data_IF_986610257980
#
_entry.id   IF_986610257980
#
_cell.length_a   1.000
_cell.length_b   1.000
_cell.length_c   1.000
_cell.angle_alpha   90.00
_cell.angle_beta   90.00
_cell.angle_gamma   90.00
#
_symmetry.space_group_name_H-M   'P 1'
#
loop_
_entity.id
_entity.type
_entity.pdbx_description
1 polymer ?
#
# COMPACT_ATOMS: atom_id res chain seq x y z
N UNK A 1 -17.07 -17.33 -18.54
CA UNK A 1 -15.62 -16.94 -17.90
C UNK A 1 -14.64 -18.31 -17.38
N UNK A 2 -13.47 -17.92 -17.94
CA UNK A 2 -12.22 -18.79 -18.21
C UNK A 2 -12.14 -19.37 -16.45
N UNK A 3 -11.33 -20.62 -16.56
CA UNK A 3 -10.98 -20.78 -15.05
C UNK A 3 -10.05 -19.92 -14.34
N UNK A 4 -9.33 -19.60 -15.38
CA UNK A 4 -7.89 -18.50 -14.88
C UNK A 4 -8.40 -17.27 -14.55
N UNK A 5 -9.23 -16.87 -15.58
CA UNK A 5 -9.94 -15.50 -14.65
C UNK A 5 -10.38 -15.58 -13.56
N UNK A 6 -11.77 -16.42 -13.33
CA UNK A 6 -12.03 -16.49 -12.04
C UNK A 6 -11.16 -16.98 -11.01
N UNK A 7 -9.81 -17.66 -10.58
CA UNK A 7 -8.78 -17.41 -10.06
C UNK A 7 -8.57 -16.15 -9.82
N UNK A 8 -8.09 -15.00 -10.91
CA UNK A 8 -7.47 -13.93 -10.52
C UNK A 8 -8.64 -12.93 -9.39
N UNK A 9 -9.72 -12.83 -10.13
CA UNK A 9 -10.77 -11.98 -9.69
C UNK A 9 -11.02 -12.75 -8.07
N UNK A 10 -11.41 -14.17 -7.97
CA UNK A 10 -11.17 -14.35 -6.35
C UNK A 10 -10.46 -13.86 -5.65
N UNK A 11 -9.45 -13.51 -5.81
CA UNK A 11 -8.07 -12.79 -4.77
C UNK A 11 -8.08 -11.00 -5.23
N UNK A 12 -8.15 -10.68 -6.34
CA UNK A 12 -8.28 -9.46 -6.43
C UNK A 12 -9.78 -8.58 -5.55
N UNK A 13 -10.87 -9.27 -6.29
CA UNK A 13 -11.98 -8.41 -5.81
C UNK A 13 -11.59 -8.20 -4.16
N UNK A 14 -11.50 -9.22 -2.87
CA UNK A 14 -11.75 -9.07 -1.78
C UNK A 14 -10.50 -8.08 -1.44
N UNK A 15 -9.19 -7.76 -2.59
CA UNK A 15 -8.14 -7.67 -2.16
C UNK A 15 -8.71 -5.96 -2.22
N UNK A 16 -9.35 -5.52 -3.56
CA UNK A 16 -9.94 -4.45 -3.48
C UNK A 16 -10.79 -3.57 -2.59
N UNK A 17 -11.37 -4.89 -1.94
CA UNK A 17 -12.56 -4.04 -1.46
C UNK A 17 -12.02 -3.55 0.10
N UNK A 18 -10.82 -4.36 0.68
CA UNK A 18 -9.60 -4.22 1.49
C UNK A 18 -9.07 -3.09 1.42
N UNK A 19 -8.49 -2.78 0.24
CA UNK A 19 -7.71 -1.45 0.03
C UNK A 19 -8.72 -0.11 0.21
N UNK A 20 -10.15 -0.45 -0.76
CA UNK A 20 -11.15 0.41 -0.69
C UNK A 20 -11.57 1.43 0.90
N UNK A 21 -11.75 0.53 1.73
CA UNK A 21 -11.58 0.52 3.10
C UNK A 21 -10.60 1.11 4.11
N UNK A 22 -10.00 0.74 3.76
CA UNK A 22 -9.04 1.98 4.41
C UNK A 22 -9.19 3.57 4.77
N UNK A 23 -9.05 4.33 3.47
CA UNK A 23 -9.02 5.58 3.72
C UNK A 23 -11.09 6.06 4.18
N UNK A 24 -12.01 5.33 3.88
CA UNK A 24 -13.06 5.21 4.74
C UNK A 24 -12.58 5.47 5.94
N UNK A 25 -12.18 4.93 7.18
CA UNK A 25 -11.62 4.86 7.82
C UNK A 25 -11.10 5.92 8.41
N UNK A 26 -9.93 6.48 7.95
CA UNK A 26 -9.52 7.91 7.79
C UNK A 26 -10.48 9.26 7.77
N UNK A 27 -11.36 9.36 6.93
CA UNK A 27 -13.00 9.69 7.00
C UNK A 27 -13.46 9.75 7.79
N UNK A 28 -13.82 8.89 8.45
CA UNK A 28 -14.98 8.52 9.32
C UNK A 28 -14.16 9.22 11.09
N UNK A 29 -12.81 8.88 11.32
CA UNK A 29 -12.57 9.53 12.13
C UNK A 29 -11.65 10.91 12.35
N UNK A 30 -11.97 11.40 10.99
CA UNK A 30 -12.19 12.96 10.58
C UNK A 30 -13.17 13.62 11.09
N UNK A 31 -14.38 12.62 10.77
CA UNK A 31 -15.34 13.27 11.07
C UNK A 31 -16.09 13.55 12.55
N UNK A 32 -15.34 12.15 13.38
CA UNK A 32 -15.96 12.47 14.48
C UNK A 32 -15.51 13.47 15.41
N UNK A 33 -14.07 13.52 14.69
CA UNK A 33 -13.16 14.80 15.59
C UNK A 33 -14.25 15.45 15.11
N UNK A 34 -14.16 16.13 14.07
CA UNK A 34 -14.72 17.65 12.99
C UNK A 34 -16.13 18.04 13.68
N UNK A 35 -16.83 17.14 14.48
CA UNK A 35 -17.48 17.28 15.57
C UNK A 35 -17.33 17.86 17.03
N UNK A 36 -16.02 17.54 17.60
CA UNK A 36 -15.65 17.93 18.63
C UNK A 36 -15.28 19.43 18.98
N UNK A 37 -15.38 20.36 17.72
CA UNK A 37 -15.82 21.73 17.38
C UNK A 37 -14.07 22.39 17.85
N UNK A 38 -13.07 22.00 17.16
CA UNK A 38 -12.04 22.75 17.44
C UNK A 38 -11.00 21.96 16.22
N UNK A 39 -10.49 23.12 15.45
CA UNK A 39 -9.61 22.88 14.03
C UNK A 39 -8.33 22.23 14.08
N UNK A 40 -7.76 22.60 15.96
CA UNK A 40 -6.42 22.12 16.29
C UNK A 40 -6.65 20.68 16.18
N UNK A 41 -8.07 20.26 16.84
CA UNK A 41 -7.93 18.80 16.84
C UNK A 41 -7.64 18.03 15.20
N UNK A 42 -8.32 18.54 14.20
CA UNK A 42 -8.68 17.89 12.71
C UNK A 42 -6.73 17.99 12.59
N UNK A 43 -6.68 19.22 12.90
CA UNK A 43 -4.64 19.62 12.39
C UNK A 43 -3.82 18.41 12.78
N UNK A 44 -4.70 18.50 14.36
CA UNK A 44 -3.76 16.60 15.00
C UNK A 44 -3.37 15.89 14.32
N UNK A 45 -4.69 15.13 14.21
CA UNK A 45 -4.97 13.77 13.62
C UNK A 45 -4.37 13.96 12.11
N UNK A 46 -4.27 15.28 11.57
CA UNK A 46 -4.10 14.70 10.08
C UNK A 46 -2.09 14.83 9.89
N UNK A 47 -1.62 15.37 10.79
CA UNK A 47 -0.63 15.67 11.33
C UNK A 47 0.26 13.62 11.58
N UNK A 48 -0.57 13.54 12.62
CA UNK A 48 0.10 12.48 14.01
C UNK A 48 -0.72 11.39 12.60
N UNK A 49 -1.59 11.24 11.51
CA UNK A 49 -1.78 10.30 10.31
C UNK A 49 -0.87 9.77 9.10
N UNK A 50 -0.63 11.44 9.09
CA UNK A 50 0.54 11.52 7.74
C UNK A 50 1.95 10.72 8.60
N UNK A 51 2.37 10.88 9.95
CA UNK A 51 3.10 10.31 9.75
C UNK A 51 3.36 8.79 10.15
N UNK A 52 2.16 8.57 11.02
CA UNK A 52 2.18 6.59 10.92
C UNK A 52 2.15 6.20 9.50
N UNK A 53 1.46 7.05 8.31
CA UNK A 53 0.83 6.42 7.25
C UNK A 53 2.48 6.54 6.60
N UNK A 54 3.30 7.46 6.66
CA UNK A 54 4.98 7.27 6.05
C UNK A 54 5.26 6.09 7.11
N UNK A 55 5.95 5.97 8.13
CA UNK A 55 6.01 4.64 8.82
C UNK A 55 5.19 3.49 8.68
N UNK A 56 4.01 3.22 8.05
CA UNK A 56 3.91 1.86 8.01
C UNK A 56 4.04 2.03 6.57
N UNK A 57 4.04 2.69 5.74
CA UNK A 57 4.49 2.46 4.12
C UNK A 57 5.66 2.08 4.01
N UNK A 58 6.49 2.35 4.84
CA UNK A 58 8.03 2.19 4.81
C UNK A 58 8.10 -0.01 5.39
N UNK A 59 7.55 0.16 5.85
CA UNK A 59 7.30 -1.44 6.22
C UNK A 59 6.15 -2.03 6.08
N UNK A 60 5.97 -1.78 4.63
CA UNK A 60 4.77 -2.39 3.88
C UNK A 60 5.57 -3.77 2.98
N UNK A 61 6.98 -3.74 3.05
CA UNK A 61 7.72 -5.08 2.92
C UNK A 61 7.30 -6.03 3.26
N UNK A 62 6.90 -5.93 4.60
CA UNK A 62 7.05 -7.38 5.65
C UNK A 62 5.47 -7.65 5.21
N UNK A 63 4.40 -7.24 4.23
CA UNK A 63 3.72 -7.88 3.39
C UNK A 63 4.37 -8.60 2.38
N UNK A 64 4.72 -7.71 1.24
CA UNK A 64 4.77 -7.98 -0.02
C UNK A 64 6.19 -9.23 0.05
N UNK A 65 6.94 -9.36 1.06
CA UNK A 65 8.20 -10.20 0.90
C UNK A 65 7.22 -11.71 1.82
N UNK A 66 6.72 -11.44 2.61
CA UNK A 66 5.95 -12.95 2.87
C UNK A 66 4.90 -13.50 2.08
N UNK A 67 4.04 -12.40 0.67
CA UNK A 67 3.02 -12.88 0.00
C UNK A 67 4.10 -14.01 -1.43
N UNK A 68 5.38 -12.89 -1.55
CA UNK A 68 6.02 -13.89 -2.45
C UNK A 68 6.96 -14.91 -2.33
N UNK A 69 7.39 -14.85 -0.56
CA UNK A 69 7.97 -16.22 -0.07
C UNK A 69 7.06 -17.50 0.35
N UNK A 70 5.61 -16.86 0.63
CA UNK A 70 4.59 -18.24 1.18
C UNK A 70 3.70 -18.70 -0.12
N UNK A 71 3.23 -17.73 -1.06
CA UNK A 71 3.45 -18.70 -2.24
C UNK A 71 4.21 -19.57 -3.49
N UNK A 72 5.38 -19.00 -3.26
CA UNK A 72 6.57 -20.13 -4.10
C UNK A 72 6.72 -21.07 -3.20
N UNK A 73 6.82 -20.97 -1.52
CA UNK A 73 6.75 -22.31 -0.96
C UNK A 73 5.74 -23.40 -1.08
N UNK A 74 4.01 -22.47 -1.29
CA UNK A 74 3.20 -23.25 -1.22
C UNK A 74 3.26 -24.06 -2.95
N UNK A 75 3.35 -23.41 -3.81
CA UNK A 75 3.87 -24.13 -4.89
C UNK A 75 4.85 -24.92 -5.29
N UNK A 76 5.74 -25.04 -4.25
CA UNK A 76 6.72 -25.96 -3.83
C UNK A 76 6.21 -27.07 -3.18
N UNK A 77 4.86 -27.17 -2.73
CA UNK A 77 4.26 -28.01 -1.99
C UNK A 77 5.29 -28.36 -0.28
N UNK A 78 6.17 -26.97 -0.27
CA UNK A 78 6.89 -27.07 0.83
C UNK A 78 6.15 -26.24 1.91
N UNK A 79 4.98 -26.90 2.82
CA UNK A 79 4.34 -26.15 4.37
C UNK A 79 5.51 -26.09 5.26
N UNK A 80 6.16 -27.13 5.69
CA UNK A 80 7.71 -26.21 6.16
C UNK A 80 7.89 -25.05 6.79
N UNK A 81 8.45 -24.28 5.14
CA UNK A 81 8.89 -23.33 4.74
C UNK A 81 8.19 -22.20 4.87
N UNK A 82 6.51 -22.47 4.52
CA UNK A 82 5.18 -21.59 4.51
C UNK A 82 5.25 -21.36 6.15
N UNK A 83 5.25 -21.98 7.11
CA UNK A 83 5.30 -22.11 8.63
C UNK A 83 6.13 -21.11 9.04
N UNK A 84 7.56 -20.96 8.25
CA UNK A 84 8.64 -20.60 8.70
C UNK A 84 9.17 -19.34 8.39
N UNK A 85 8.08 -19.00 7.35
CA UNK A 85 8.00 -17.98 6.16
C UNK A 85 7.04 -16.79 7.91
N UNK A 86 5.74 -17.78 7.87
CA UNK A 86 4.96 -16.62 8.95
C UNK A 86 5.78 -16.06 10.23
N UNK A 87 6.70 -17.52 10.56
CA UNK A 87 7.42 -17.29 11.88
C UNK A 87 8.21 -16.21 12.36
N UNK A 88 8.81 -16.50 10.97
CA UNK A 88 10.30 -15.14 10.91
C UNK A 88 10.00 -13.90 10.57
N UNK A 89 8.61 -14.06 9.88
CA UNK A 89 8.04 -12.26 9.67
C UNK A 89 7.57 -12.19 11.08
N UNK A 90 7.15 -12.30 11.93
CA UNK A 90 6.13 -12.41 12.64
C UNK A 90 7.34 -11.50 13.67
N UNK A 91 8.38 -12.56 13.99
CA UNK A 91 9.68 -12.22 15.03
C UNK A 91 9.75 -10.73 14.28
N UNK A 92 10.38 -10.43 13.25
CA UNK A 92 10.81 -9.00 12.42
C UNK A 92 9.46 -8.28 12.71
N UNK A 93 8.83 -8.37 12.64
CA UNK A 93 7.40 -7.64 12.65
C UNK A 93 7.28 -6.99 14.25
N UNK A 94 7.24 -7.88 15.16
CA UNK A 94 6.72 -7.56 16.81
C UNK A 94 8.06 -6.83 17.37
N UNK A 95 9.56 -7.66 16.67
CA UNK A 95 10.75 -6.88 17.08
C UNK A 95 10.66 -5.44 16.75
N UNK A 96 10.48 -4.83 15.51
CA UNK A 96 10.27 -3.61 14.91
C UNK A 96 8.97 -2.40 15.38
N UNK A 97 8.31 -3.32 15.86
CA UNK A 97 7.06 -2.46 16.68
C UNK A 97 7.23 -2.54 18.35
N UNK A 98 7.92 -3.16 18.58
CA UNK A 98 8.18 -2.84 20.47
C UNK A 98 9.35 -2.14 20.22
N UNK A 99 10.45 -1.99 19.30
CA UNK A 99 11.67 -0.94 19.08
C UNK A 99 11.29 -0.08 18.63
N UNK A 100 9.60 0.47 18.04
CA UNK A 100 9.00 2.08 17.61
C UNK A 100 8.37 2.08 19.05
N UNK A 101 7.99 1.46 20.43
CA UNK A 101 7.61 1.79 21.39
C UNK A 101 8.68 2.21 22.49
N UNK A 102 9.63 1.96 21.97
CA UNK A 102 11.00 1.74 22.83
C UNK A 102 11.50 3.57 22.34
N UNK A 103 11.59 3.55 21.34
CA UNK A 103 11.78 4.95 20.62
C UNK A 103 11.07 5.75 20.28
N UNK A 104 9.77 5.74 20.62
CA UNK A 104 8.48 6.50 20.68
C UNK A 104 8.71 8.01 20.91
N UNK A 105 9.55 8.72 21.80
CA UNK A 105 9.90 9.92 22.30
C UNK A 105 10.76 10.74 20.59
N UNK A 106 11.75 10.04 20.28
CA UNK A 106 12.91 10.38 19.33
C UNK A 106 12.11 10.29 18.08
N UNK A 107 11.35 9.77 17.94
CA UNK A 107 10.52 9.29 16.42
C UNK A 107 9.47 10.43 16.49
N UNK A 108 8.92 10.83 17.52
CA UNK A 108 7.99 11.71 17.90
C UNK A 108 8.36 13.26 17.37
N UNK A 109 9.47 13.51 18.22
CA UNK A 109 10.17 14.47 18.24
C UNK A 109 10.54 14.76 16.78
N UNK A 110 11.66 13.78 16.21
CA UNK A 110 12.09 14.16 14.96
C UNK A 110 10.96 14.15 13.65
N UNK A 111 10.04 13.41 14.01
CA UNK A 111 9.13 13.84 13.17
C UNK A 111 7.76 15.23 13.28
N UNK A 112 8.07 15.61 14.27
CA UNK A 112 7.38 17.24 14.58
C UNK A 112 8.44 18.08 14.32
N UNK A 113 9.58 18.03 14.13
CA UNK A 113 10.69 18.88 13.98
C UNK A 113 10.35 18.39 12.00
N UNK A 114 10.39 17.60 11.65
CA UNK A 114 9.92 17.83 10.40
C UNK A 114 8.69 18.72 9.63
N UNK A 115 8.10 18.32 10.37
CA UNK A 115 6.62 19.07 9.52
C UNK A 115 6.48 20.07 10.10
N UNK A 116 7.18 20.44 11.30
CA UNK A 116 6.64 21.92 11.45
C UNK A 116 5.33 22.63 12.14
N UNK A 117 4.89 21.46 12.23
CA UNK A 117 3.65 22.12 12.66
C UNK A 117 3.32 23.52 14.07
N UNK A 118 1.98 24.03 13.81
CA UNK A 118 1.75 24.92 14.90
C UNK A 118 2.11 24.44 16.38
N UNK A 119 2.19 25.62 17.29
CA UNK A 119 2.36 24.95 18.67
C UNK A 119 1.09 24.23 19.30
N UNK A 120 -0.10 24.40 19.14
CA UNK A 120 -1.08 23.88 19.31
C UNK A 120 -1.52 22.57 19.04
N UNK A 121 -0.86 22.25 17.61
CA UNK A 121 -1.20 21.28 16.81
C UNK A 121 0.30 20.03 17.45
N UNK A 122 1.24 20.57 17.48
CA UNK A 122 1.93 20.13 18.27
C UNK A 122 2.15 19.23 19.16
N UNK A 123 1.04 20.27 20.59
CA UNK A 123 1.15 19.72 21.73
C UNK A 123 -0.03 18.35 21.45
N UNK A 124 -1.19 18.24 20.70
CA UNK A 124 -2.16 16.98 20.84
C UNK A 124 -1.56 16.07 19.66
N UNK A 125 -0.64 16.33 18.63
CA UNK A 125 0.05 15.68 17.81
C UNK A 125 0.76 14.67 18.86
N UNK A 126 1.58 15.09 19.60
CA UNK A 126 2.36 14.13 20.20
C UNK A 126 1.37 13.51 21.65
N UNK A 127 -0.06 13.69 21.95
CA UNK A 127 -0.87 13.22 22.40
C UNK A 127 -1.34 11.79 21.77
N UNK A 128 -1.55 12.11 20.70
CA UNK A 128 -1.85 11.03 19.39
C UNK A 128 -1.06 9.80 19.14
N UNK A 129 0.66 10.74 19.02
CA UNK A 129 1.72 9.78 18.58
C UNK A 129 1.74 8.68 19.75
N UNK A 130 1.70 9.59 20.80
CA UNK A 130 2.40 8.65 22.31
C UNK A 130 0.94 7.28 22.67
N UNK A 131 -0.18 7.74 22.11
CA UNK A 131 -1.51 6.45 21.89
C UNK A 131 -1.52 5.58 20.98
N UNK A 132 -1.10 6.36 19.48
CA UNK A 132 -1.63 5.37 18.32
C UNK A 132 0.48 4.38 18.19
N UNK A 133 1.28 4.80 18.75
CA UNK A 133 2.61 3.73 18.73
C UNK A 133 2.36 2.62 19.24
N UNK A 134 1.34 2.48 20.64
CA UNK A 134 0.95 1.09 21.04
C UNK A 134 0.37 0.14 20.01
N UNK A 135 -0.14 0.54 18.94
CA UNK A 135 -0.89 0.13 17.90
C UNK A 135 -0.07 -0.76 16.29
N UNK A 136 1.56 -0.27 16.76
CA UNK A 136 2.40 -0.45 15.85
C UNK A 136 3.02 -2.14 16.11
N UNK A 137 2.95 -2.73 17.11
CA UNK A 137 2.73 -4.23 17.39
C UNK A 137 1.72 -4.94 16.25
N UNK A 138 0.89 -4.33 16.77
CA UNK A 138 -0.31 -5.12 16.03
C UNK A 138 -0.50 -5.06 14.36
N UNK A 139 0.19 -3.82 14.09
CA UNK A 139 -0.30 -3.33 12.63
C UNK A 139 0.93 -3.90 12.48
N UNK A 140 2.05 -4.02 12.59
CA UNK A 140 3.58 -4.83 11.92
C UNK A 140 2.94 -6.46 11.50
N UNK A 141 2.24 -7.07 12.59
CA UNK A 141 2.26 -8.35 12.46
C UNK A 141 1.09 -8.49 11.73
N UNK A 142 0.21 -7.37 11.45
CA UNK A 142 -0.93 -7.85 10.60
C UNK A 142 -0.07 -7.69 8.97
N UNK A 143 0.56 -6.82 8.96
CA UNK A 143 1.21 -6.84 7.18
C UNK A 143 1.91 -7.86 7.53
N UNK A 144 2.36 -8.71 8.32
CA UNK A 144 3.45 -10.18 7.96
C UNK A 144 2.28 -11.15 7.87
N UNK A 145 0.70 -11.33 8.55
CA UNK A 145 -0.31 -12.12 8.55
C UNK A 145 -0.82 -11.86 7.51
N UNK A 146 -1.26 -10.52 6.73
CA UNK A 146 -1.87 -10.13 5.50
C UNK A 146 -0.98 -10.43 4.33
N UNK A 147 0.49 -10.46 4.32
CA UNK A 147 0.87 -10.93 3.39
C UNK A 147 1.31 -12.94 3.15
N UNK A 148 1.11 -12.95 4.71
CA UNK A 148 0.97 -14.47 4.57
C UNK A 148 -0.45 -15.42 3.83
N UNK A 149 -1.42 -14.61 4.58
CA UNK A 149 -2.30 -15.18 3.46
C UNK A 149 -2.73 -15.05 2.26
N UNK A 150 -2.10 -13.89 1.46
CA UNK A 150 -1.93 -13.29 0.66
C UNK A 150 -0.94 -14.51 -0.15
N UNK A 151 -0.21 -14.78 0.26
CA UNK A 151 0.61 -16.08 -0.40
C UNK A 151 0.00 -17.45 -0.27
N UNK A 152 -0.77 -17.80 0.61
CA UNK A 152 -1.89 -18.86 0.59
C UNK A 152 -3.15 -19.09 0.24
N UNK A 153 -2.54 -17.75 -1.20
CA UNK A 153 -4.37 -17.53 -2.41
C UNK A 153 -5.56 -17.37 -1.21
N UNK A 154 -5.20 -16.95 0.12
CA UNK A 154 -6.67 -16.20 0.78
C UNK A 154 -6.63 -15.29 1.09
N UNK A 155 -7.20 -14.67 0.28
CA UNK A 155 -7.83 -12.26 0.17
C UNK A 155 -8.60 -12.50 0.89
N UNK A 156 -9.41 -13.34 1.22
CA UNK A 156 -10.62 -13.04 2.24
C UNK A 156 -10.40 -12.82 3.70
N UNK A 157 -9.40 -13.69 4.30
CA UNK A 157 -9.26 -13.51 5.35
C UNK A 157 -8.46 -11.96 5.74
N UNK A 158 -7.81 -11.45 4.81
CA UNK A 158 -7.60 -9.92 4.79
C UNK A 158 -8.64 -9.10 4.98
N UNK A 159 -9.15 -9.15 4.12
CA UNK A 159 -10.57 -8.36 3.85
C UNK A 159 -11.29 -8.53 5.27
N UNK A 160 -11.84 -9.55 6.16
CA UNK A 160 -12.72 -9.52 6.51
C UNK A 160 -11.60 -9.03 8.02
N UNK A 161 -10.15 -9.04 8.24
CA UNK A 161 -9.44 -8.24 9.24
C UNK A 161 -9.61 -6.70 8.96
N UNK A 162 -9.76 -6.52 7.96
CA UNK A 162 -9.60 -5.02 7.79
C UNK A 162 -11.56 -4.20 7.74
N UNK A 163 -12.33 -5.26 7.29
CA UNK A 163 -13.53 -4.84 7.64
C UNK A 163 -13.71 -4.98 9.35
N UNK A 164 -13.54 -6.06 9.93
CA UNK A 164 -13.78 -5.96 11.87
C UNK A 164 -12.91 -4.98 12.30
N UNK A 165 -11.62 -4.78 11.81
CA UNK A 165 -11.08 -3.46 12.30
C UNK A 165 -11.68 -2.05 12.35
N UNK A 166 -12.48 -1.92 11.01
CA UNK A 166 -12.65 -0.83 10.47
C UNK A 166 -14.05 -0.48 11.57
N UNK A 167 -15.17 -1.65 11.76
CA UNK A 167 -16.36 -2.13 12.31
C UNK A 167 -15.76 -1.60 13.90
N UNK A 168 -15.05 -2.22 14.76
CA UNK A 168 -14.32 -1.61 15.84
C UNK A 168 -13.96 -0.74 15.85
N UNK A 169 -13.08 0.03 14.99
CA UNK A 169 -12.77 1.41 15.44
C UNK A 169 -14.09 2.67 15.84
N UNK A 170 -14.49 2.17 14.51
CA UNK A 170 -15.87 3.38 13.90
C UNK A 170 -16.82 2.77 15.68
N UNK A 171 -16.93 2.06 16.48
CA UNK A 171 -17.93 1.71 17.48
C UNK A 171 -17.58 2.55 18.81
N UNK A 172 -15.99 1.97 19.05
CA UNK A 172 -15.41 2.53 19.76
C UNK A 172 -14.41 3.43 20.07
N UNK A 173 -14.55 4.46 18.85
CA UNK A 173 -14.59 5.98 18.70
C UNK A 173 -15.48 6.93 18.90
N UNK A 174 -16.88 6.24 18.41
CA UNK A 174 -17.85 6.58 18.88
C UNK A 174 -18.39 6.69 20.39
N UNK A 175 -17.85 5.56 20.90
CA UNK A 175 -18.31 5.39 22.15
C UNK A 175 -17.06 6.17 23.34
N UNK A 176 -16.16 6.57 22.97
CA UNK A 176 -14.82 7.01 23.73
C UNK A 176 -15.15 8.19 23.25
N UNK A 177 -15.73 8.85 22.26
CA UNK A 177 -16.52 10.35 21.89
C UNK A 177 -17.29 10.75 22.47
N UNK A 178 -18.33 10.04 22.21
CA UNK A 178 -19.95 10.74 22.94
C UNK A 178 -20.40 10.02 23.90
N UNK A 179 -19.92 8.83 24.51
CA UNK A 179 -20.75 8.20 25.34
C UNK A 179 -19.96 8.47 26.96
N UNK A 180 -18.35 8.59 26.45
CA UNK A 180 -17.08 8.74 27.67
C UNK A 180 -16.82 10.47 27.80
N UNK A 181 -16.87 11.22 26.33
CA UNK A 181 -16.66 12.42 26.68
C UNK A 181 -15.07 12.82 26.50
N UNK A 182 -14.17 11.65 25.66
CA UNK A 182 -13.13 11.99 25.54
C UNK A 182 -13.14 12.92 24.08
N UNK A 183 -12.04 13.56 24.01
CA UNK A 183 -11.33 14.23 22.75
C UNK A 183 -10.76 12.85 21.82
N UNK A 184 -9.96 13.92 21.14
CA UNK A 184 -9.04 13.15 20.20
C UNK A 184 -8.18 11.61 21.05
N UNK A 185 -8.15 11.53 22.62
CA UNK A 185 -7.43 10.42 23.04
C UNK A 185 -8.72 9.46 22.88
N UNK A 186 -10.25 9.32 22.80
CA UNK A 186 -10.72 8.69 22.57
C UNK A 186 -10.78 8.03 20.58
N UNK A 187 -10.68 8.33 20.26
CA UNK A 187 -10.54 8.01 18.68
C UNK A 187 -9.22 7.58 18.40
N UNK A 188 -7.94 7.68 19.27
CA UNK A 188 -6.44 7.23 19.06
C UNK A 188 -7.36 6.16 19.85
N UNK A 189 -7.32 5.70 20.87
CA UNK A 189 -7.62 4.22 21.76
C UNK A 189 -8.67 3.15 21.02
N UNK A 190 -9.58 4.10 20.35
CA UNK A 190 -10.02 3.63 19.59
C UNK A 190 -9.74 2.48 18.09
N UNK A 191 -8.47 3.37 17.83
CA UNK A 191 -7.83 3.14 16.57
C UNK A 191 -6.84 2.02 17.34
N UNK A 192 -6.60 1.75 18.32
CA UNK A 192 -5.10 1.23 18.75
C UNK A 192 -5.57 -0.30 19.24
N UNK A 193 -7.36 0.00 19.84
CA UNK A 193 -7.94 -1.43 20.14
C UNK A 193 -8.34 -1.91 19.14
N UNK A 194 -8.61 -1.08 17.93
CA UNK A 194 -9.12 -2.07 16.59
C UNK A 194 -8.23 -2.48 15.39
N UNK A 195 -6.87 -2.07 16.36
CA UNK A 195 -5.60 -2.76 15.53
C UNK A 195 -5.13 -4.22 15.77
N UNK A 196 -5.07 -4.15 17.24
CA UNK A 196 -5.01 -5.17 17.70
C UNK A 196 -5.92 -6.28 18.13
N UNK A 197 -7.72 -5.93 18.34
CA UNK A 197 -8.41 -6.79 18.08
C UNK A 197 -8.43 -7.66 16.59
N UNK A 198 -7.71 -7.10 15.76
CA UNK A 198 -7.46 -6.95 14.43
C UNK A 198 -6.55 -8.08 13.95
N UNK A 199 -5.22 -7.83 14.95
CA UNK A 199 -4.12 -9.08 14.70
C UNK A 199 -4.86 -9.96 15.51
N UNK A 200 -5.39 -9.78 16.90
CA UNK A 200 -5.83 -10.93 17.22
C UNK A 200 -6.80 -12.00 16.76
N UNK A 201 -7.78 -10.93 15.87
CA UNK A 201 -8.13 -12.20 14.50
C UNK A 201 -7.74 -12.82 13.52
N UNK A 202 -6.87 -12.43 13.17
CA UNK A 202 -5.50 -12.81 12.12
C UNK A 202 -4.84 -13.52 13.01
N UNK A 203 -4.33 -13.83 13.75
CA UNK A 203 -3.80 -14.75 14.93
C UNK A 203 -4.72 -15.78 14.95
N UNK A 204 -6.11 -16.00 14.86
CA UNK A 204 -6.65 -16.78 15.42
C UNK A 204 -6.68 -17.61 13.82
N UNK A 205 -7.21 -16.81 12.84
CA UNK A 205 -7.09 -17.43 11.68
C UNK A 205 -5.77 -18.25 11.19
N UNK A 206 -4.91 -17.46 11.41
CA UNK A 206 -3.62 -18.11 11.36
C UNK A 206 -3.37 -19.24 12.08
N UNK A 207 -3.78 -19.92 13.23
CA UNK A 207 -3.61 -21.08 13.91
C UNK A 207 -4.68 -21.77 13.06
N UNK A 208 -5.85 -21.67 12.88
CA UNK A 208 -6.41 -22.77 12.20
C UNK A 208 -5.61 -23.19 10.51
N UNK A 209 -5.31 -22.29 10.05
CA UNK A 209 -4.16 -22.81 9.27
C UNK A 209 -2.95 -23.76 9.37
N UNK A 210 -2.60 -23.01 10.18
CA UNK A 210 -1.55 -23.35 10.72
C UNK A 210 -1.40 -24.90 11.13
N UNK A 211 -2.60 -25.15 12.03
CA UNK A 211 -3.01 -26.83 12.24
C UNK A 211 -3.31 -27.68 10.63
N UNK A 212 -3.89 -27.15 9.54
CA UNK A 212 -4.44 -27.69 8.40
C UNK A 212 -2.95 -27.78 7.47
N UNK A 213 -1.80 -27.12 7.58
CA UNK A 213 -0.95 -27.09 6.91
C UNK A 213 0.56 -28.17 7.94
N UNK A 214 0.13 -28.25 8.81
CA UNK A 214 0.96 -29.74 9.94
C UNK A 214 0.62 -30.93 9.35
N UNK A 215 -0.71 -30.82 9.51
CA UNK A 215 -1.07 -32.24 8.90
C UNK A 215 -0.96 -32.53 7.63
N UNK A 216 -0.32 -31.90 6.73
CA UNK A 216 -0.03 -31.80 5.40
C UNK A 216 1.70 -31.96 5.19
N UNK A 217 2.30 -31.59 6.30
CA UNK A 217 4.21 -31.73 6.13
C UNK A 217 4.35 -32.65 6.73
N UNK A 218 4.67 -33.85 5.46
CA UNK A 218 4.93 -35.31 5.35
C UNK A 218 6.87 -35.29 4.52
N UNK A 219 7.30 -33.92 4.66
CA UNK A 219 8.55 -33.84 3.97
C UNK A 219 9.33 -32.91 4.58
N UNK A 220 10.84 -33.26 4.65
CA UNK A 220 11.65 -32.66 5.39
C UNK A 220 12.09 -32.25 3.98
N UNK A 221 12.10 -30.63 4.12
CA UNK A 221 12.61 -29.82 2.67
C UNK A 221 13.70 -28.56 3.63
N UNK A 222 14.65 -28.35 3.10
CA UNK A 222 15.58 -27.31 3.28
C UNK A 222 14.73 -26.08 4.20
N UNK A 223 15.93 -25.89 5.56
CA UNK A 223 15.31 -24.46 5.68
C UNK A 223 15.17 -23.00 4.94
N UNK A 224 14.28 -22.01 5.01
CA UNK A 224 14.19 -20.76 4.22
C UNK A 224 15.25 -20.03 5.03
N UNK A 225 16.70 -19.31 4.15
CA UNK A 225 17.84 -19.15 4.72
C UNK A 225 16.62 -17.95 4.88
N UNK A 226 17.64 -17.17 6.19
CA UNK A 226 17.42 -15.84 6.40
C UNK A 226 18.06 -14.65 5.59
N UNK A 227 18.78 -15.15 4.96
CA UNK A 227 19.73 -14.09 3.76
C UNK A 227 18.60 -14.23 2.61
N UNK A 228 17.48 -14.79 2.21
CA UNK A 228 17.26 -14.58 1.15
C UNK A 228 16.09 -14.48 1.76
N UNK A 229 15.12 -14.13 2.72
CA UNK A 229 14.08 -13.23 3.45
C UNK A 229 14.84 -11.61 3.59
N UNK A 230 16.08 -11.41 3.99
CA UNK A 230 16.29 -10.20 4.60
C UNK A 230 16.78 -9.37 2.58
N UNK A 231 17.40 -10.43 2.08
CA UNK A 231 18.03 -9.50 0.53
C UNK A 231 16.35 -9.13 -0.03
N UNK A 232 15.47 -10.11 0.06
CA UNK A 232 13.69 -9.62 -0.23
C UNK A 232 12.98 -8.19 0.33
N UNK A 233 13.39 -8.20 1.24
CA UNK A 233 12.71 -7.43 2.44
C UNK A 233 13.53 -5.78 2.15
N UNK A 234 14.78 -5.85 1.98
CA UNK A 234 16.22 -4.95 1.87
C UNK A 234 15.67 -4.47 0.20
N UNK A 235 15.36 -5.13 -0.85
CA UNK A 235 15.46 -4.60 -1.96
C UNK A 235 13.76 -3.95 -2.11
N UNK A 236 12.61 -4.48 -1.33
CA UNK A 236 11.36 -4.32 -1.81
C UNK A 236 11.40 -2.45 -0.31
N UNK A 237 12.08 -2.45 0.38
CA UNK A 237 12.49 -1.12 1.33
C UNK A 237 13.00 -0.07 0.53
N UNK A 238 14.28 -0.43 0.26
CA UNK A 238 15.01 0.27 -0.73
C UNK A 238 13.70 1.04 -2.18
N UNK A 239 13.43 0.37 -2.98
CA UNK A 239 12.46 0.38 -4.09
C UNK A 239 11.09 1.65 -2.98
N UNK A 240 10.37 1.55 -2.01
CA UNK A 240 9.66 1.48 -1.54
C UNK A 240 10.45 3.25 -1.02
N UNK A 241 11.44 3.66 -0.72
CA UNK A 241 11.92 4.79 -0.26
C UNK A 241 11.57 5.81 -1.53
N UNK A 242 12.51 5.21 -2.97
CA UNK A 242 11.70 5.90 -4.38
C UNK A 242 10.46 6.34 -4.23
N UNK A 243 9.55 5.40 -4.05
CA UNK A 243 8.19 5.22 -4.44
C UNK A 243 7.78 7.23 -2.99
N UNK A 244 7.90 6.85 -1.68
CA UNK A 244 7.77 7.59 -1.13
C UNK A 244 8.58 9.11 -1.69
N UNK A 245 10.18 9.52 -1.86
CA UNK A 245 10.26 10.21 -2.47
C UNK A 245 9.73 11.42 -3.56
N UNK A 246 9.58 10.31 -4.49
CA UNK A 246 8.47 10.86 -5.60
C UNK A 246 6.98 11.35 -5.25
N UNK A 247 6.64 10.66 -4.40
CA UNK A 247 5.41 11.04 -3.81
C UNK A 247 5.18 12.60 -2.94
N UNK A 248 6.09 12.58 -2.09
CA UNK A 248 6.66 13.69 -1.38
C UNK A 248 7.13 15.03 -1.91
N UNK A 249 8.05 14.91 -3.01
CA UNK A 249 8.40 15.59 -4.06
C UNK A 249 7.42 16.48 -4.59
N UNK A 250 6.93 15.38 -5.40
CA UNK A 250 5.42 15.78 -6.08
C UNK A 250 4.60 16.81 -5.05
N UNK A 251 4.35 16.64 -3.76
CA UNK A 251 3.93 17.14 -3.22
C UNK A 251 4.81 18.90 -2.65
N UNK A 252 5.58 18.52 -2.56
CA UNK A 252 6.68 19.84 -2.19
C UNK A 252 6.68 20.33 -3.20
N UNK A 253 6.79 20.10 -4.36
CA UNK A 253 7.36 20.94 -5.33
C UNK A 253 5.65 21.50 -6.13
N UNK A 254 4.34 21.02 -5.73
CA UNK A 254 3.59 21.24 -5.92
C UNK A 254 3.42 22.97 -5.18
N UNK A 255 3.75 22.65 -3.65
CA UNK A 255 3.23 23.39 -2.50
C UNK A 255 4.19 24.87 -2.68
N UNK A 256 5.63 24.78 -3.42
CA UNK A 256 6.57 25.93 -3.55
C UNK A 256 5.76 26.86 -5.24
N UNK A 257 4.77 26.15 -5.58
CA UNK A 257 4.15 26.87 -7.08
C UNK A 257 2.48 27.53 -6.61
N UNK A 258 2.51 27.63 -5.26
CA UNK A 258 1.37 28.43 -4.46
C UNK A 258 0.18 27.43 -3.89
N UNK A 259 -0.68 27.75 -3.00
CA UNK A 259 -1.40 27.31 -2.29
C UNK A 259 -2.54 26.83 -3.05
N UNK A 260 -3.33 27.13 -4.43
CA UNK A 260 -4.04 27.22 -5.75
C UNK A 260 -3.34 25.46 -6.19
N UNK A 261 -2.33 26.11 -6.73
CA UNK A 261 -1.71 24.61 -7.35
C UNK A 261 -1.87 23.33 -6.33
N UNK A 262 -1.07 23.32 -5.33
CA UNK A 262 -1.13 22.44 -4.09
C UNK A 262 -2.62 21.87 -4.05
N UNK A 263 -3.35 22.51 -3.43
CA UNK A 263 -4.85 22.05 -3.67
C UNK A 263 -5.19 21.40 -4.69
N UNK A 264 -5.27 22.21 -6.25
CA UNK A 264 -5.55 21.81 -7.13
C UNK A 264 -4.58 19.84 -7.74
N UNK A 265 -3.46 19.99 -7.29
CA UNK A 265 -2.63 18.83 -7.51
C UNK A 265 -3.86 17.84 -6.38
N UNK A 266 -3.40 17.87 -5.21
CA UNK A 266 -3.85 17.47 -4.12
C UNK A 266 -5.08 16.53 -4.55
N UNK A 267 -6.03 17.17 -5.08
CA UNK A 267 -7.38 16.77 -5.26
C UNK A 267 -7.68 15.88 -7.17
N UNK A 268 -6.66 15.81 -7.01
CA UNK A 268 -6.26 15.62 -8.81
C UNK A 268 -5.84 14.11 -8.52
N UNK A 269 -4.84 14.30 -7.42
CA UNK A 269 -4.05 13.20 -6.34
C UNK A 269 -4.84 11.97 -6.35
N UNK A 270 -6.39 12.46 -5.69
CA UNK A 270 -7.17 11.45 -5.28
C UNK A 270 -7.62 10.15 -6.48
N UNK A 271 -7.60 10.79 -7.78
CA UNK A 271 -7.97 9.38 -9.09
C UNK A 271 -6.35 8.83 -8.81
N UNK A 272 -5.31 9.24 -9.05
CA UNK A 272 -4.49 8.19 -8.86
C UNK A 272 -4.27 7.28 -7.96
N UNK A 273 -4.48 7.81 -6.41
CA UNK A 273 -5.12 7.04 -5.19
C UNK A 273 -6.29 5.93 -5.43
N UNK A 274 -7.38 5.99 -6.13
CA UNK A 274 -8.38 5.45 -6.17
C UNK A 274 -8.26 4.25 -6.90
N UNK A 275 -7.32 4.47 -8.43
CA UNK A 275 -6.98 3.53 -9.37
C UNK A 275 -6.03 2.85 -8.62
N UNK A 276 -4.95 2.54 -8.12
CA UNK A 276 -3.95 2.65 -7.20
C UNK A 276 -4.82 1.19 -6.49
N UNK A 277 -5.57 1.51 -5.36
CA UNK A 277 -5.93 0.70 -4.73
C UNK A 277 -6.72 -0.36 -5.50
N UNK A 278 -7.89 -0.02 -6.38
CA UNK A 278 -7.91 -1.11 -7.71
C UNK A 278 -6.80 -2.35 -7.96
N UNK A 279 -6.20 -1.23 -8.47
CA UNK A 279 -4.79 -1.92 -9.28
C UNK A 279 -3.65 -3.02 -8.34
N UNK A 280 -3.62 -2.63 -7.10
CA UNK A 280 -3.12 -3.21 -5.93
C UNK A 280 -3.75 -4.74 -5.70
N UNK A 281 -5.34 -4.76 -5.85
CA UNK A 281 -5.85 -5.96 -5.80
C UNK A 281 -5.53 -6.92 -7.21
N UNK A 282 -5.85 -6.62 -7.95
CA UNK A 282 -4.68 -7.34 -9.25
C UNK A 282 -3.01 -7.59 -9.11
N UNK A 283 -2.68 -6.54 -8.02
CA UNK A 283 -0.97 -7.03 -7.77
C UNK A 283 -0.87 -7.97 -6.69
N UNK A 284 -1.77 -8.21 -5.59
CA UNK A 284 -2.64 -9.31 -4.64
C UNK A 284 -2.08 -10.68 -5.61
N UNK A 285 -3.54 -10.71 -6.29
CA UNK A 285 -3.31 -11.75 -7.23
C UNK A 285 -2.34 -12.41 -8.15
N UNK A 286 -1.45 -11.39 -8.66
CA UNK A 286 -0.39 -11.67 -9.19
C UNK A 286 0.50 -12.06 -8.01
N UNK A 287 1.01 -11.89 -7.06
CA UNK A 287 1.50 -12.24 -6.18
C UNK A 287 1.45 -13.30 -5.73
N UNK A 288 0.06 -14.10 -5.82
CA UNK A 288 -0.02 -14.90 -4.85
C UNK A 288 -0.37 -16.30 -5.94
N UNK A 289 -0.77 -16.03 -7.44
CA UNK A 289 -0.91 -16.62 -8.63
C UNK A 289 0.28 -17.14 -9.49
N UNK A 290 1.24 -15.69 -9.75
CA UNK A 290 2.75 -16.00 -10.28
C UNK A 290 3.77 -16.54 -9.38
N UNK A 291 3.51 -16.29 -7.99
CA UNK A 291 4.26 -16.79 -6.95
C UNK A 291 4.27 -18.28 -7.23
N UNK A 292 2.91 -18.60 -6.55
CA UNK A 292 2.88 -20.37 -6.88
C UNK A 292 3.18 -20.95 -8.04
N UNK A 293 3.16 -20.48 -9.18
CA UNK A 293 3.37 -21.10 -10.44
C UNK A 293 5.13 -21.16 -10.82
N UNK A 294 5.78 -20.16 -10.21
CA UNK A 294 7.34 -19.87 -10.07
C UNK A 294 7.79 -20.56 -9.39
N UNK A 295 7.20 -20.84 -7.86
CA UNK A 295 7.30 -22.28 -7.07
C UNK A 295 7.51 -23.60 -7.13
N UNK A 296 6.56 -23.41 -8.38
CA UNK A 296 6.18 -25.15 -8.67
C UNK A 296 7.38 -25.32 -10.00
N UNK A 297 8.06 -24.01 -10.44
CA UNK A 297 8.48 -24.33 -11.63
C UNK A 297 7.82 -24.48 -12.83
N UNK A 298 6.23 -23.96 -12.80
CA UNK A 298 5.55 -23.89 -14.15
C UNK A 298 5.61 -23.13 -14.68
N UNK A 299 6.20 -23.17 -15.88
CA UNK A 299 6.39 -22.13 -17.02
C UNK A 299 5.24 -21.63 -17.55
N UNK A 300 4.26 -22.51 -18.09
CA UNK A 300 3.17 -22.32 -18.78
C UNK A 300 2.13 -22.01 -17.48
N UNK A 301 1.94 -22.65 -16.54
CA UNK A 301 1.06 -21.41 -15.74
C UNK A 301 1.33 -20.15 -15.20
N UNK A 302 3.02 -20.05 -14.91
CA UNK A 302 3.34 -18.53 -15.01
C UNK A 302 3.33 -17.54 -16.16
N UNK A 303 3.56 -17.95 -17.47
CA UNK A 303 2.91 -17.44 -18.53
C UNK A 303 1.27 -16.89 -18.75
N UNK A 304 0.76 -18.14 -18.24
CA UNK A 304 -0.86 -17.98 -18.60
C UNK A 304 -1.50 -17.13 -17.67
N UNK A 305 -0.64 -17.04 -16.31
CA UNK A 305 -1.75 -16.03 -15.20
C UNK A 305 -1.12 -14.70 -15.57
N UNK A 306 0.47 -14.18 -15.93
CA UNK A 306 1.36 -13.23 -16.41
C UNK A 306 0.32 -12.21 -17.41
N UNK A 307 0.08 -13.25 -18.79
CA UNK A 307 -0.45 -12.58 -19.61
C UNK A 307 -1.82 -12.16 -19.29
N UNK A 308 -2.65 -12.94 -18.86
CA UNK A 308 -4.01 -12.64 -18.09
C UNK A 308 -4.24 -11.35 -17.28
N UNK A 309 -3.27 -11.30 -16.21
CA UNK A 309 -3.14 -10.06 -15.87
C UNK A 309 -2.85 -8.99 -16.36
N UNK A 310 -2.15 -8.76 -17.31
CA UNK A 310 -1.78 -7.51 -18.03
C UNK A 310 -2.57 -7.41 -18.84
N UNK A 311 -4.09 -8.20 -19.59
CA UNK A 311 -4.82 -7.96 -20.09
C UNK A 311 -6.09 -7.64 -19.31
N UNK A 312 -6.05 -8.10 -17.81
CA UNK A 312 -6.82 -7.18 -17.22
C UNK A 312 -6.75 -6.11 -16.60
N UNK A 313 -5.44 -5.56 -16.29
CA UNK A 313 -4.68 -4.40 -16.10
C UNK A 313 -5.13 -3.44 -17.37
N UNK A 314 -4.57 -3.58 -18.51
CA UNK A 314 -4.91 -2.95 -19.51
C UNK A 314 -6.74 -2.48 -19.63
N UNK A 315 -7.39 -3.23 -19.67
CA UNK A 315 -8.73 -3.58 -19.44
C UNK A 315 -9.27 -2.56 -18.47
N UNK A 316 -8.85 -2.86 -16.98
CA UNK A 316 -8.99 -1.70 -16.06
C UNK A 316 -8.81 -0.25 -16.11
N UNK A 317 -7.41 -0.24 -16.67
CA UNK A 317 -6.84 0.88 -17.19
C UNK A 317 -7.58 1.80 -18.12
N UNK A 318 -8.50 1.45 -19.21
CA UNK A 318 -9.26 1.94 -20.25
C UNK A 318 -10.43 2.14 -19.85
N UNK A 319 -11.45 0.87 -18.85
CA UNK A 319 -12.36 1.72 -17.76
C UNK A 319 -12.31 2.84 -17.46
N UNK A 320 -11.02 2.96 -16.08
CA UNK A 320 -10.81 4.06 -15.64
C UNK A 320 -10.76 5.16 -16.27
N UNK A 321 -10.31 5.19 -17.82
CA UNK A 321 -9.76 5.98 -18.16
C UNK A 321 -11.15 6.60 -18.55
N UNK A 322 -12.19 5.93 -19.33
CA UNK A 322 -13.43 6.72 -19.33
C UNK A 322 -13.95 6.87 -18.69
N UNK A 323 -14.27 6.21 -17.24
CA UNK A 323 -14.92 6.71 -16.27
C UNK A 323 -13.95 8.11 -15.53
N UNK A 324 -12.77 8.76 -16.08
CA UNK A 324 -12.21 9.61 -15.37
C UNK A 324 -12.87 10.35 -16.35
N UNK A 325 -13.04 10.48 -18.00
CA UNK A 325 -13.25 11.54 -18.79
C UNK A 325 -14.82 11.78 -18.54
N UNK A 326 -15.70 10.83 -18.46
CA UNK A 326 -16.93 10.97 -18.14
C UNK A 326 -17.28 11.75 -16.92
N UNK A 327 -16.90 11.15 -16.13
CA UNK A 327 -17.58 11.58 -14.66
C UNK A 327 -16.17 12.83 -13.68
N UNK A 328 -14.90 12.25 -14.40
CA UNK A 328 -13.84 12.89 -13.48
C UNK A 328 -14.72 14.55 -12.74
N UNK A 329 -14.82 15.73 -13.75
CA UNK A 329 -15.27 16.72 -13.48
C UNK A 329 -16.64 16.84 -12.44
N UNK A 330 -17.64 15.61 -12.77
CA UNK A 330 -18.74 15.91 -11.98
C UNK A 330 -17.86 15.35 -10.32
N UNK A 331 -17.67 14.24 -10.62
CA UNK A 331 -16.37 14.08 -8.82
C UNK A 331 -15.94 15.20 -8.27
N UNK A 332 -14.59 15.74 -9.07
CA UNK A 332 -14.32 17.33 -8.41
C UNK A 332 -15.23 18.18 -7.79
N UNK A 333 -16.34 18.12 -8.26
CA UNK A 333 -17.73 19.35 -7.72
C UNK A 333 -18.02 18.49 -6.63
N UNK A 334 -18.36 16.91 -6.56
CA UNK A 334 -18.64 16.66 -5.40
C UNK A 334 -17.35 16.72 -3.82
N UNK A 335 -16.06 17.01 -4.09
CA UNK A 335 -15.08 17.06 -3.03
C UNK A 335 -14.91 18.30 -2.48
N UNK A 336 -15.25 19.43 -3.82
CA UNK A 336 -15.03 20.88 -3.03
C UNK A 336 -15.87 21.77 -3.53
N UNK A 337 -15.97 22.94 -3.47
CA UNK A 337 -17.08 23.76 -3.71
C UNK A 337 -16.13 25.24 -3.94
N UNK A 338 -15.30 25.52 -3.71
CA UNK A 338 -13.93 25.85 -4.27
C UNK A 338 -14.04 26.24 -6.04
N UNK A 339 -14.30 27.52 -6.14
CA UNK A 339 -14.40 27.83 -7.70
C UNK A 339 -13.30 27.62 -8.33
N UNK A 340 -12.58 28.34 -7.87
CA UNK A 340 -10.92 28.82 -7.80
C UNK A 340 -10.21 27.50 -8.01
N UNK A 341 -10.09 26.20 -7.23
CA UNK A 341 -9.86 25.30 -7.00
C UNK A 341 -10.20 24.39 -8.32
N UNK A 342 -11.28 24.21 -8.50
CA UNK A 342 -11.89 23.62 -9.65
C UNK A 342 -11.50 24.26 -11.03
N UNK A 343 -11.39 25.37 -11.20
CA UNK A 343 -10.82 26.03 -12.57
C UNK A 343 -9.72 25.69 -12.69
N UNK A 344 -8.57 25.43 -11.09
CA UNK A 344 -7.32 25.25 -11.46
C UNK A 344 -7.22 23.87 -11.89
N UNK A 345 -8.40 23.08 -11.24
CA UNK A 345 -7.89 21.25 -10.97
C UNK A 345 -8.28 21.27 -12.92
N UNK A 346 -9.52 22.14 -13.74
CA UNK A 346 -9.83 21.75 -14.83
C UNK A 346 -8.35 21.82 -15.56
N UNK A 347 -7.46 22.63 -15.48
CA UNK A 347 -6.31 23.30 -16.27
C UNK A 347 -5.85 21.48 -16.46
N UNK A 348 -5.28 20.96 -15.64
CA UNK A 348 -4.37 19.91 -15.46
C UNK A 348 -5.34 18.35 -15.72
N UNK A 349 -6.33 18.52 -15.64
CA UNK A 349 -7.19 17.59 -15.37
C UNK A 349 -7.03 16.03 -16.59
N UNK A 350 -6.52 16.59 -17.55
CA UNK A 350 -5.84 15.55 -18.90
C UNK A 350 -4.73 14.90 -18.11
N UNK A 351 -4.25 15.05 -17.82
CA UNK A 351 -2.76 14.48 -17.27
C UNK A 351 -3.48 13.29 -15.66
N UNK A 352 -4.75 13.67 -15.19
CA UNK A 352 -5.36 12.46 -14.44
C UNK A 352 -5.73 11.53 -15.48
N UNK A 353 -6.44 11.85 -16.70
CA UNK A 353 -7.10 10.67 -17.67
C UNK A 353 -5.57 9.78 -17.94
N UNK A 354 -4.98 10.04 -18.24
CA UNK A 354 -3.65 9.47 -18.67
C UNK A 354 -3.01 8.59 -17.26
N UNK A 355 -3.25 9.18 -16.14
CA UNK A 355 -2.88 8.00 -15.01
C UNK A 355 -2.68 6.63 -15.36
N UNK A 356 -3.99 5.86 -15.80
CA UNK A 356 -4.45 4.52 -15.49
C UNK A 356 -3.80 4.14 -16.82
N UNK A 357 -3.65 4.58 -17.81
CA UNK A 357 -2.58 4.00 -19.20
C UNK A 357 -1.31 4.10 -19.05
N UNK A 358 -0.46 4.95 -18.17
CA UNK A 358 0.82 5.22 -17.42
C UNK A 358 1.46 4.37 -16.68
N UNK A 359 0.30 3.49 -15.56
CA UNK A 359 0.25 2.99 -14.35
C UNK A 359 0.42 1.74 -14.54
N UNK A 360 -1.19 1.17 -15.22
CA UNK A 360 -1.58 -0.10 -14.62
C UNK A 360 -0.51 -1.24 -15.15
N UNK A 361 1.17 -1.16 -16.31
CA UNK A 361 1.78 -1.65 -16.73
C UNK A 361 2.64 -2.39 -15.08
N UNK A 362 3.09 -1.12 -14.27
CA UNK A 362 3.76 -1.21 -13.28
C UNK A 362 3.21 -1.63 -11.83
N UNK A 363 1.96 -1.43 -11.92
CA UNK A 363 1.19 -1.60 -10.77
C UNK A 363 0.94 -3.79 -10.94
N UNK A 364 0.92 -4.44 -12.16
CA UNK A 364 0.17 -5.61 -12.62
C UNK A 364 2.41 -6.26 -12.06
N UNK A 365 3.13 -5.45 -12.50
CA UNK A 365 4.07 -6.23 -12.50
C UNK A 365 4.94 -6.07 -11.39
N UNK A 366 4.50 -5.29 -10.89
CA UNK A 366 4.97 -5.45 -9.44
C UNK A 366 4.59 -6.92 -8.71
N UNK A 367 3.19 -7.22 -8.85
CA UNK A 367 2.70 -7.82 -8.10
C UNK A 367 3.95 -9.48 -8.49
N UNK A 368 3.30 -9.20 -9.86
CA UNK A 368 4.27 -10.45 -10.57
C UNK A 368 5.87 -10.52 -9.91
N UNK A 369 6.96 -9.14 -9.89
CA UNK A 369 8.02 -9.57 -9.18
C UNK A 369 8.13 -10.02 -7.97
N UNK A 370 7.21 -9.73 -7.01
CA UNK A 370 7.24 -9.95 -5.83
C UNK A 370 6.46 -11.23 -5.72
N UNK A 371 5.85 -11.54 -6.31
CA UNK A 371 5.41 -13.39 -6.02
C UNK A 371 6.42 -13.75 -6.91
N UNK A 372 7.02 -13.78 -7.67
CA UNK A 372 8.77 -14.47 -8.52
C UNK A 372 9.60 -14.39 -7.27
N UNK A 373 9.81 -13.24 -6.14
CA UNK A 373 10.90 -12.65 -5.40
C UNK A 373 11.86 -11.99 -6.44
N UNK A 374 11.69 -11.73 -7.39
CA UNK A 374 12.69 -10.89 -8.27
C UNK A 374 13.04 -9.65 -8.18
N UNK A 375 13.14 -8.92 -6.57
CA UNK A 375 12.98 -7.89 -6.29
C UNK A 375 13.73 -7.05 -6.63
N UNK A 376 14.95 -7.32 -6.94
CA UNK A 376 16.07 -6.65 -7.66
C UNK A 376 15.96 -5.79 -8.81
N UNK A 377 15.10 -6.48 -9.47
CA UNK A 377 14.55 -6.21 -10.56
C UNK A 377 13.31 -4.74 -10.66
N UNK A 378 12.66 -4.61 -9.57
CA UNK A 378 11.48 -4.07 -9.24
C UNK A 378 12.04 -2.94 -8.54
N UNK A 379 13.47 -3.11 -7.89
CA UNK A 379 13.94 -1.89 -7.17
C UNK A 379 14.85 -0.90 -8.30
N UNK A 380 15.44 -1.29 -9.26
CA UNK A 380 16.03 -0.82 -10.47
C UNK A 380 15.39 -0.19 -10.87
N UNK A 381 13.60 -0.80 -11.42
CA UNK A 381 13.07 0.30 -12.27
C UNK A 381 12.29 1.24 -11.67
N UNK A 382 12.37 1.00 -10.11
CA UNK A 382 11.51 2.59 -9.27
C UNK A 382 12.64 3.14 -8.87
N UNK A 383 14.19 3.12 -9.44
CA UNK A 383 15.20 3.71 -9.35
C UNK A 383 15.18 4.69 -10.78
N UNK A 384 15.20 3.88 -11.86
CA UNK A 384 15.62 4.45 -12.88
C UNK A 384 13.64 5.05 -13.16
N UNK A 385 12.88 4.98 -12.82
CA UNK A 385 11.83 6.07 -12.91
C UNK A 385 11.79 6.69 -11.89
N UNK A 386 12.08 6.63 -10.78
CA UNK A 386 12.39 8.06 -9.65
C UNK A 386 13.72 9.29 -10.43
N UNK A 387 14.77 8.75 -10.98
CA UNK A 387 15.60 9.33 -11.90
C UNK A 387 14.74 10.18 -13.07
N UNK A 388 14.20 9.50 -13.61
CA UNK A 388 13.25 10.19 -14.42
C UNK A 388 12.67 11.14 -14.04
N UNK A 389 11.63 11.01 -12.75
CA UNK A 389 10.76 11.76 -12.86
C UNK A 389 11.96 13.33 -11.73
N UNK A 390 12.43 13.48 -11.79
CA UNK A 390 13.26 14.83 -11.17
C UNK A 390 14.31 14.99 -12.67
N UNK A 391 14.63 14.40 -13.31
CA UNK A 391 15.46 14.61 -14.66
C UNK A 391 14.45 15.53 -15.66
N UNK A 392 13.50 14.78 -15.71
CA UNK A 392 11.91 15.55 -16.53
C UNK A 392 11.31 17.32 -15.62
N UNK A 393 11.24 16.70 -14.50
CA UNK A 393 11.23 18.31 -13.45
C UNK A 393 12.18 19.55 -13.98
N UNK A 394 13.38 19.32 -13.15
CA UNK A 394 14.24 20.09 -13.21
C UNK A 394 14.80 20.61 -14.57
N UNK A 395 14.46 19.79 -15.89
CA UNK A 395 14.81 20.29 -16.86
C UNK A 395 13.30 21.41 -17.39
N UNK A 396 12.16 20.77 -16.99
CA UNK A 396 11.03 21.80 -17.83
C UNK A 396 10.37 22.45 -16.98
N UNK A 397 11.08 22.37 -15.66
CA UNK A 397 9.59 23.12 -14.64
C UNK A 397 9.94 24.88 -15.08
N UNK A 398 10.99 25.19 -15.39
CA UNK A 398 10.64 27.16 -15.97
C UNK A 398 10.34 27.15 -16.91
N UNK A 399 9.77 26.14 -18.04
CA UNK A 399 9.15 26.38 -19.16
C UNK A 399 7.78 26.18 -18.99
N UNK A 400 7.29 24.88 -18.65
CA UNK A 400 5.97 24.54 -18.46
C UNK A 400 5.63 24.66 -16.80
N UNK A 401 6.43 24.99 -15.41
CA UNK A 401 5.59 24.99 -14.59
C UNK A 401 4.89 23.73 -13.70
N UNK A 402 3.77 23.79 -13.23
CA UNK A 402 2.94 22.51 -13.14
C UNK A 402 2.85 21.60 -14.14
N UNK A 403 2.75 22.26 -15.24
CA UNK A 403 2.59 20.58 -16.49
C UNK A 403 3.58 20.02 -16.48
N UNK A 404 4.51 20.69 -15.71
CA UNK A 404 6.06 19.43 -15.91
C UNK A 404 6.19 18.49 -14.78
N UNK A 405 5.74 18.84 -13.60
CA UNK A 405 5.41 18.14 -12.49
C UNK A 405 4.63 17.09 -13.01
N UNK A 406 3.28 16.94 -13.50
CA UNK A 406 2.54 16.29 -14.08
C UNK A 406 3.28 15.19 -15.00
N UNK A 407 4.15 15.89 -16.18
CA UNK A 407 4.60 14.92 -16.70
C UNK A 407 5.81 14.15 -16.58
N UNK A 408 6.52 15.05 -15.71
CA UNK A 408 7.77 13.92 -14.66
C UNK A 408 6.67 12.63 -14.04
N UNK A 409 5.27 13.15 -13.17
CA UNK A 409 4.88 11.82 -12.85
C UNK A 409 4.36 10.95 -14.02
N UNK A 410 3.59 11.47 -14.84
CA UNK A 410 2.94 10.79 -15.69
C UNK A 410 4.35 9.64 -16.22
N UNK A 411 5.38 10.28 -16.81
CA UNK A 411 6.26 9.61 -17.13
C UNK A 411 7.18 8.54 -15.53
N UNK A 412 7.36 8.80 -14.68
CA UNK A 412 7.65 7.98 -13.89
C UNK A 412 6.88 6.95 -13.86
N UNK A 413 5.36 6.57 -13.84
CA UNK A 413 4.55 6.03 -14.05
C UNK A 413 4.89 4.75 -14.84
N UNK A 414 5.24 5.43 -16.61
CA UNK A 414 5.24 4.99 -17.29
C UNK A 414 7.34 4.33 -17.46
N UNK A 415 8.04 4.92 -16.96
CA UNK A 415 9.01 3.98 -17.13
C UNK A 415 9.25 2.63 -15.88
N UNK A 416 8.54 2.91 -15.10
CA UNK A 416 8.28 1.86 -13.82
C UNK A 416 7.77 1.14 -15.32
N UNK A 417 6.65 0.99 -15.37
CA UNK A 417 6.11 -0.52 -16.04
C UNK A 417 6.75 -0.63 -17.54
N UNK A 418 7.67 0.35 -18.13
CA UNK A 418 8.22 -0.16 -19.27
C UNK A 418 9.53 -1.01 -19.29
N UNK A 419 10.35 -0.43 -17.82
CA UNK A 419 11.97 -1.36 -17.60
C UNK A 419 11.13 -2.60 -17.24
N UNK A 420 10.17 -2.50 -16.44
CA UNK A 420 9.88 -3.89 -15.31
C UNK A 420 9.18 -5.00 -16.68
N UNK A 421 8.98 -4.30 -17.81
CA UNK A 421 8.19 -5.23 -19.18
C UNK A 421 9.64 -5.76 -19.44
N UNK A 422 10.80 -5.04 -20.00
CA UNK A 422 11.86 -5.43 -20.53
C UNK A 422 12.41 -6.22 -20.05
N UNK A 423 12.47 -6.75 -18.68
CA UNK A 423 13.28 -7.00 -17.59
C UNK A 423 12.49 -8.70 -17.44
N UNK A 424 11.19 -8.29 -17.80
CA UNK A 424 10.11 -9.95 -17.36
C UNK A 424 10.94 -11.32 -18.14
N UNK A 425 11.20 -10.92 -19.15
CA UNK A 425 12.13 -11.99 -20.08
C UNK A 425 13.20 -13.18 -18.89
N UNK A 426 14.28 -11.81 -18.27
CA UNK A 426 14.47 -12.25 -17.50
C UNK A 426 13.96 -13.38 -15.76
N UNK A 427 12.50 -13.14 -15.88
CA UNK A 427 12.40 -14.13 -14.70
C UNK A 427 11.58 -15.03 -15.03
N UNK A 428 11.41 -14.98 -16.38
CA UNK A 428 10.90 -16.22 -17.23
C UNK A 428 11.92 -17.69 -17.81
N UNK A 429 13.11 -17.01 -18.01
CA UNK A 429 14.92 -17.74 -18.03
C UNK A 429 14.92 -18.44 -16.74
N UNK A 430 14.39 -17.62 -15.45
CA UNK A 430 15.21 -18.36 -14.29
C UNK A 430 14.36 -19.21 -13.82
N UNK A 431 12.85 -19.25 -14.27
CA UNK A 431 12.20 -20.63 -14.12
C UNK A 431 12.69 -21.74 -14.70
N UNK A 432 13.31 -21.79 -15.94
CA UNK A 432 13.73 -22.88 -16.76
C UNK A 432 15.25 -23.49 -16.33
N UNK A 433 15.78 -22.57 -15.92
CA UNK A 433 17.39 -22.61 -15.40
C UNK A 433 17.50 -23.41 -13.93
N UNK A 434 16.20 -23.22 -12.83
CA UNK A 434 16.43 -23.81 -11.70
C UNK A 434 16.13 -25.39 -11.96
#
# INVERSE_FOLDING_TARGET
>A
MNVTDNAILKLALPSIVSNITVPLLGLVDLAIVGHIGSETYIGAIAVGSMIFNVIYWIFGFLRMGNSGMASQALGRKDYKAVLQVLRRSMYIALSIGFLFIILQFPLCEFSLWLMHPSSSVMRLTRIYFSICIWGAPAMLALYALNGWFVGLQNTRIPMLIALFQNVVNIILSLFFVIVLGMKIEGVDLGTVIAQWSGALLGFWFSFRQIVELKTKSTVLHSPVKWKGLFLVNRDIFLRTLFLVAVNLSFTSLGARQGDLILSANTLLMTFFTMFSYVMDGFAFAAEALCGKSYGAKDLPSFSLFTSRLLRWGIGIALVATIIYIGGGRLFLRLITDSSSVLATSEVYFYWVVLIPLAGFLAFVLDGIYIGATMTRYMLISSFLSAVSFFVVYFSLSALLGNHALWLAFILYLAVRGIVQRLLLNRVQLKITSI
#
